data_IF_293834488309
#
_entry.id   IF_293834488309
#
_cell.length_a   1.000
_cell.length_b   1.000
_cell.length_c   1.000
_cell.angle_alpha   90.00
_cell.angle_beta   90.00
_cell.angle_gamma   90.00
#
_symmetry.space_group_name_H-M   'P 1'
#
loop_
_entity.id
_entity.type
_entity.pdbx_description
1 polymer ?
#
# COMPACT_ATOMS: atom_id res chain seq x y z
N UNK A 1 -11.67 12.34 -1.90
CA UNK A 1 -10.47 11.31 -2.12
C UNK A 1 -9.29 12.21 -2.54
N UNK A 2 -8.29 12.55 -1.59
CA UNK A 2 -7.04 13.34 -1.68
C UNK A 2 -6.24 12.44 -2.34
N UNK A 3 -5.26 12.94 -2.93
CA UNK A 3 -3.77 12.64 -3.67
C UNK A 3 -2.75 12.90 -2.63
N UNK A 4 -1.46 11.92 -2.24
CA UNK A 4 -0.44 12.38 -1.68
C UNK A 4 0.53 12.65 -2.66
N UNK A 5 1.41 13.15 -1.93
CA UNK A 5 2.90 13.51 -2.48
C UNK A 5 4.20 13.16 -1.89
N UNK A 6 4.58 11.76 -2.07
CA UNK A 6 5.59 11.63 -1.80
C UNK A 6 6.84 12.39 -2.42
N UNK A 7 7.61 13.50 -0.84
CA UNK A 7 8.83 14.07 -1.38
C UNK A 7 9.84 13.19 -1.81
N UNK A 8 10.24 12.68 -2.67
CA UNK A 8 11.59 12.62 -3.03
C UNK A 8 12.72 13.54 -3.27
N UNK A 9 14.37 13.08 -3.08
CA UNK A 9 14.90 14.66 -3.35
C UNK A 9 15.22 15.34 -4.61
N UNK A 10 14.77 14.39 -5.76
CA UNK A 10 14.49 14.95 -7.13
C UNK A 10 13.12 15.67 -7.14
N UNK A 11 12.37 16.28 -6.80
CA UNK A 11 11.24 16.99 -6.94
C UNK A 11 9.43 16.17 -6.94
N UNK A 12 9.34 16.31 -5.98
CA UNK A 12 7.71 15.87 -5.78
C UNK A 12 7.14 14.72 -6.82
N UNK A 13 7.03 13.48 -7.16
CA UNK A 13 5.60 12.84 -8.15
C UNK A 13 4.36 12.83 -7.36
N UNK A 14 3.17 13.60 -7.27
CA UNK A 14 2.28 13.07 -6.94
C UNK A 14 1.25 11.88 -7.95
N UNK A 15 1.34 11.00 -7.20
CA UNK A 15 0.78 9.62 -7.68
C UNK A 15 -1.12 10.00 -7.46
N UNK A 16 -1.74 9.61 -8.93
CA UNK A 16 -2.55 9.40 -8.33
C UNK A 16 -3.46 8.56 -7.67
N UNK A 17 -4.21 8.56 -7.07
CA UNK A 17 -5.28 7.37 -6.00
C UNK A 17 -4.47 6.13 -6.62
N UNK A 18 -5.18 6.23 -7.86
CA UNK A 18 -5.15 4.92 -8.69
C UNK A 18 -3.94 4.33 -9.37
N UNK A 19 -2.75 5.40 -9.28
CA UNK A 19 -1.31 5.02 -9.51
C UNK A 19 -1.00 4.22 -7.30
N UNK A 20 -1.53 4.92 -6.88
CA UNK A 20 -0.91 4.36 -5.89
C UNK A 20 -2.03 2.92 -5.11
N UNK A 21 -3.02 2.57 -6.00
CA UNK A 21 -3.99 1.29 -5.50
C UNK A 21 -3.18 0.39 -6.28
N UNK A 22 -2.57 0.74 -7.53
CA UNK A 22 -1.36 -0.50 -7.78
C UNK A 22 -0.43 -0.69 -7.08
N UNK A 23 0.30 0.26 -6.41
CA UNK A 23 1.67 0.18 -5.32
C UNK A 23 1.20 -0.27 -4.23
N UNK A 24 -0.41 -0.43 -3.95
CA UNK A 24 -0.86 -1.16 -2.25
C UNK A 24 -1.10 -1.88 -2.69
N UNK A 25 -2.05 -2.53 -3.95
CA UNK A 25 -1.90 -3.82 -4.41
C UNK A 25 -0.65 -4.90 -4.18
N UNK A 26 0.27 -4.06 -4.86
CA UNK A 26 1.52 -5.43 -4.64
C UNK A 26 1.94 -5.63 -3.20
N UNK A 27 1.53 -5.03 -2.22
CA UNK A 27 1.74 -4.68 -0.56
C UNK A 27 0.76 -6.37 -0.48
N UNK A 28 -0.33 -6.56 -0.64
CA UNK A 28 -1.23 -7.22 -0.32
C UNK A 28 -0.73 -9.05 -0.75
N UNK A 29 0.51 -8.54 -1.68
CA UNK A 29 0.65 -10.28 -2.08
C UNK A 29 2.09 -10.74 -1.30
N UNK A 30 1.30 -10.72 0.28
CA UNK A 30 1.85 -11.25 1.24
C UNK A 30 2.40 -10.42 2.30
N UNK A 31 2.71 -9.00 1.94
CA UNK A 31 3.19 -8.15 2.47
C UNK A 31 2.67 -7.86 4.24
N UNK A 32 1.62 -7.80 4.24
CA UNK A 32 1.21 -8.09 5.35
C UNK A 32 0.94 -9.41 6.05
N UNK A 33 1.39 -10.68 5.82
CA UNK A 33 1.08 -12.21 5.84
C UNK A 33 2.16 -12.51 6.94
N UNK A 34 1.27 -12.22 8.12
CA UNK A 34 2.13 -12.64 9.52
C UNK A 34 2.69 -14.26 9.37
N UNK A 35 2.87 -15.18 8.70
CA UNK A 35 3.34 -16.52 8.13
C UNK A 35 4.60 -15.52 7.28
N UNK A 36 4.67 -14.93 6.42
CA UNK A 36 5.50 -14.39 5.56
C UNK A 36 6.58 -13.08 6.10
N UNK A 37 6.09 -12.93 7.38
CA UNK A 37 6.71 -11.86 8.29
C UNK A 37 7.95 -12.98 9.07
N UNK A 38 7.18 -13.95 9.84
CA UNK A 38 7.78 -14.59 10.55
C UNK A 38 8.80 -15.84 9.64
N UNK A 39 8.40 -16.41 8.52
CA UNK A 39 9.78 -16.68 7.49
C UNK A 39 10.39 -15.58 6.92
N UNK A 40 10.06 -14.59 6.99
CA UNK A 40 11.46 -13.28 6.54
C UNK A 40 10.91 -13.86 5.01
N UNK A 41 10.13 -13.89 4.42
CA UNK A 41 9.91 -14.03 2.73
C UNK A 41 8.52 -12.74 2.07
N UNK A 42 8.08 -12.12 3.23
CA UNK A 42 7.39 -10.47 2.79
C UNK A 42 8.32 -9.98 2.57
N UNK A 43 7.76 -9.11 1.93
CA UNK A 43 8.43 -7.86 1.22
C UNK A 43 8.47 -6.64 1.91
N UNK A 44 7.68 -6.91 2.80
CA UNK A 44 7.85 -5.53 3.88
C UNK A 44 8.68 -6.00 5.03
N UNK A 45 9.40 -7.39 5.25
CA UNK A 45 10.22 -7.56 6.17
C UNK A 45 11.00 -6.72 6.78
N UNK A 46 12.16 -5.87 6.42
CA UNK A 46 12.77 -5.17 6.43
C UNK A 46 11.72 -3.73 7.35
N UNK A 47 10.71 -3.55 7.07
CA UNK A 47 9.76 -2.67 8.01
C UNK A 47 9.31 -3.23 9.20
N UNK A 48 8.68 -4.36 9.12
CA UNK A 48 8.89 -5.21 10.81
C UNK A 48 10.00 -4.83 11.66
N UNK A 49 11.03 -5.38 10.90
CA UNK A 49 12.20 -5.42 11.70
C UNK A 49 12.96 -3.61 12.23
N UNK A 50 12.05 -3.32 11.64
CA UNK A 50 12.60 -1.40 11.55
C UNK A 50 14.14 -1.10 11.14
N UNK A 51 14.28 -2.14 9.97
CA UNK A 51 15.10 -1.38 9.29
C UNK A 51 15.16 -0.68 7.88
N UNK A 52 13.56 -0.52 8.46
CA UNK A 52 13.48 0.66 6.99
C UNK A 52 12.07 1.35 7.74
N UNK A 53 11.73 2.31 7.11
CA UNK A 53 10.38 3.30 7.56
C UNK A 53 9.88 3.55 5.97
N UNK A 54 8.46 3.80 6.20
CA UNK A 54 7.73 4.57 5.00
C UNK A 54 7.22 5.88 5.38
N UNK A 55 7.03 6.55 5.09
CA UNK A 55 6.79 8.22 5.40
C UNK A 55 5.62 8.06 6.59
N UNK A 56 5.83 8.46 7.10
CA UNK A 56 5.61 9.08 8.77
C UNK A 56 3.57 8.92 8.33
N UNK A 57 3.22 9.97 7.13
CA UNK A 57 2.22 10.10 6.75
C UNK A 57 1.04 8.95 6.19
N UNK A 58 2.21 7.80 5.74
CA UNK A 58 1.70 6.64 5.49
C UNK A 58 0.87 5.71 6.69
N UNK A 59 -0.97 5.15 6.49
CA UNK A 59 -0.70 4.51 7.35
C UNK A 59 -1.88 3.60 6.32
N UNK A 60 -1.89 2.23 6.79
CA UNK A 60 -2.52 1.18 6.40
C UNK A 60 -3.70 0.25 7.47
N UNK A 61 -5.04 0.22 7.13
CA UNK A 61 -5.56 -1.20 7.47
C UNK A 61 -6.15 -1.88 7.16
N UNK A 62 -6.51 -3.21 7.48
CA UNK A 62 -7.42 -4.35 6.65
C UNK A 62 -9.01 -3.48 7.43
N UNK A 63 -9.67 -2.84 7.05
CA UNK A 63 -10.77 -2.23 7.30
C UNK A 63 -12.08 -3.01 6.85
N UNK A 64 -12.60 -4.20 7.89
CA UNK A 64 -13.47 -5.44 7.13
C UNK A 64 -14.82 -4.11 7.77
N UNK A 65 -14.79 -2.92 8.33
CA UNK A 65 -16.09 -2.64 8.74
C UNK A 65 -16.66 -1.57 7.26
N UNK A 66 -16.07 -0.90 6.85
CA UNK A 66 -16.24 -0.13 5.63
C UNK A 66 -16.35 -0.99 4.26
N UNK A 67 -15.18 -1.75 4.64
CA UNK A 67 -14.89 -2.75 3.42
C UNK A 67 -16.42 -3.42 2.84
N UNK A 68 -16.22 -4.06 1.84
CA UNK A 68 -17.12 -4.65 1.13
C UNK A 68 -16.93 -7.10 1.36
N UNK A 69 -15.43 -6.99 2.10
CA UNK A 69 -15.50 -7.98 2.72
C UNK A 69 -15.98 -8.50 3.66
N UNK A 70 -16.48 -9.80 3.97
CA UNK A 70 -17.37 -10.58 4.77
C UNK A 70 -17.16 -9.94 5.88
N UNK A 71 -17.67 -10.03 7.71
CA UNK A 71 -17.17 -10.15 8.86
C UNK A 71 -16.46 -11.64 9.20
N UNK A 72 -16.30 -12.65 8.66
CA UNK A 72 -15.97 -13.69 8.58
C UNK A 72 -15.51 -14.40 7.60
N UNK A 73 -14.46 -15.42 7.87
CA UNK A 73 -14.03 -16.16 6.74
C UNK A 73 -14.31 -17.68 6.13
N UNK A 74 -14.23 -18.23 5.73
CA UNK A 74 -14.97 -19.48 4.92
C UNK A 74 -14.83 -20.33 6.26
N UNK A 75 -13.96 -20.61 6.93
CA UNK A 75 -13.82 -21.83 8.49
C UNK A 75 -14.99 -20.88 9.07
N UNK A 76 -15.10 -20.17 8.77
CA UNK A 76 -16.25 -19.38 10.63
C UNK A 76 -15.54 -18.37 11.05
N UNK A 77 -14.11 -18.07 11.22
CA UNK A 77 -13.96 -17.41 11.85
C UNK A 77 -14.21 -15.89 11.94
N UNK A 78 -14.27 -15.28 12.59
CA UNK A 78 -14.78 -14.07 12.64
C UNK A 78 -13.54 -12.80 12.91
N UNK A 79 -13.88 -11.99 12.32
CA UNK A 79 -12.84 -10.46 11.93
C UNK A 79 -13.13 -9.39 12.48
N UNK A 80 -12.31 -8.89 12.61
CA UNK A 80 -12.02 -7.86 13.47
C UNK A 80 -12.70 -6.29 12.55
N UNK A 81 -13.26 -5.49 13.02
CA UNK A 81 -14.14 -4.23 12.27
C UNK A 81 -12.74 -3.66 11.52
N UNK A 82 -11.44 -3.61 11.95
CA UNK A 82 -9.97 -3.10 11.43
C UNK A 82 -8.75 -3.85 12.03
N UNK A 83 -8.19 -4.39 11.34
CA UNK A 83 -6.66 -4.88 11.32
C UNK A 83 -5.45 -3.49 11.58
N UNK A 84 -5.05 -2.72 11.94
CA UNK A 84 -4.14 -2.05 11.70
C UNK A 84 -2.99 -2.78 11.19
N UNK A 85 -2.26 -2.05 10.43
CA UNK A 85 -1.32 -2.70 9.67
C UNK A 85 -0.14 -2.55 9.55
N UNK A 86 -0.49 -0.41 8.84
CA UNK A 86 0.64 0.39 9.03
C UNK A 86 0.92 1.48 10.20
N UNK A 87 0.82 2.53 11.09
CA UNK A 87 0.78 3.70 11.34
C UNK A 87 2.09 4.22 11.65
N UNK A 88 1.59 5.63 11.60
CA UNK A 88 3.01 6.72 11.55
C UNK A 88 4.18 5.87 11.03
N UNK A 89 4.08 5.07 9.55
CA UNK A 89 5.24 4.72 8.61
C UNK A 89 5.92 3.96 9.15
N UNK A 90 5.33 3.01 10.42
CA UNK A 90 5.38 1.86 11.08
C UNK A 90 5.13 0.90 11.10
N UNK A 91 4.96 -0.30 11.29
CA UNK A 91 4.25 -2.02 10.92
C UNK A 91 3.67 -2.00 12.19
N UNK A 92 2.68 -1.77 12.71
CA UNK A 92 1.58 -2.08 14.05
C UNK A 92 1.24 -3.26 13.92
N UNK A 93 0.87 -4.34 12.57
CA UNK A 93 0.21 -5.28 12.35
C UNK A 93 0.09 -6.15 11.79
N UNK A 94 0.13 -7.42 11.46
CA UNK A 94 -0.10 -8.49 9.81
C UNK A 94 -1.41 -9.06 10.08
N UNK A 95 -2.13 -9.68 8.94
CA UNK A 95 -3.15 -10.11 9.06
C UNK A 95 -2.50 -12.09 9.34
N UNK A 96 -3.31 -12.48 10.62
CA UNK A 96 -3.09 -14.05 11.07
C UNK A 96 -4.00 -14.85 11.00
N UNK A 97 -3.95 -15.87 9.97
CA UNK A 97 -5.13 -16.85 9.98
C UNK A 97 -4.65 -18.05 11.38
N UNK A 98 -5.78 -18.41 11.28
CA UNK A 98 -5.70 -19.78 12.69
C UNK A 98 -4.93 -20.77 12.08
N UNK A 99 -4.42 -21.02 10.95
CA UNK A 99 -3.16 -22.23 10.96
C UNK A 99 -1.88 -21.45 11.38
N UNK A 100 -1.58 -20.00 11.14
CA UNK A 100 -0.32 -19.59 11.37
C UNK A 100 -0.20 -19.69 12.80
N UNK A 101 -1.58 -19.10 13.30
CA UNK A 101 -1.46 -18.74 14.61
C UNK A 101 -0.93 -19.70 15.77
N UNK A 102 -1.58 -20.93 15.14
CA UNK A 102 -1.08 -22.48 15.42
C UNK A 102 0.55 -22.71 15.17
N UNK A 103 0.66 -22.56 14.35
CA UNK A 103 2.39 -22.80 13.57
C UNK A 103 3.17 -21.94 14.51
N UNK A 104 2.90 -20.31 14.43
CA UNK A 104 3.99 -19.92 14.67
C UNK A 104 3.61 -19.09 16.93
N UNK A 105 2.51 -19.70 17.26
CA UNK A 105 2.47 -19.38 18.71
C UNK A 105 1.71 -17.51 18.17
N UNK A 106 1.40 -17.42 17.37
CA UNK A 106 0.34 -15.54 17.62
C UNK A 106 -0.97 -15.66 18.04
N UNK A 107 -1.58 -14.54 18.05
CA UNK A 107 -2.91 -13.95 18.11
C UNK A 107 -3.46 -14.32 16.31
N UNK A 108 -4.28 -15.31 16.33
CA UNK A 108 -5.54 -15.04 14.98
C UNK A 108 -6.35 -13.57 15.03
N UNK A 109 -6.06 -13.26 13.81
CA UNK A 109 -7.06 -11.97 13.72
C UNK A 109 -8.45 -12.27 12.41
N UNK A 110 -8.26 -13.67 11.93
CA UNK A 110 -9.57 -14.28 11.25
C UNK A 110 -8.84 -13.46 9.87
N UNK A 111 -7.48 -13.46 9.62
CA UNK A 111 -7.38 -13.60 7.89
C UNK A 111 -7.58 -15.05 7.26
N UNK A 112 -7.68 -14.91 6.13
CA UNK A 112 -7.69 -15.53 5.23
C UNK A 112 -6.52 -16.78 4.91
N UNK A 113 -6.83 -17.72 4.38
CA UNK A 113 -5.95 -18.44 4.79
C UNK A 113 -4.31 -18.15 3.72
N UNK A 114 -4.39 -17.43 2.88
CA UNK A 114 -3.48 -16.27 2.14
C UNK A 114 -2.77 -15.21 2.77
N UNK A 115 -3.60 -14.98 3.99
CA UNK A 115 -3.34 -14.07 5.01
C UNK A 115 -3.26 -12.48 4.20
N UNK A 116 -4.30 -12.39 3.36
CA UNK A 116 -4.04 -11.39 1.57
C UNK A 116 -5.30 -10.57 2.22
N UNK A 117 -4.40 -9.31 2.55
CA UNK A 117 -5.70 -8.25 2.76
C UNK A 117 -7.05 -7.91 1.82
N UNK A 118 -8.42 -8.28 1.96
CA UNK A 118 -9.60 -7.89 1.31
C UNK A 118 -10.35 -6.64 1.10
N UNK A 119 -9.95 -5.60 2.14
CA UNK A 119 -10.14 -4.46 2.14
C UNK A 119 -9.34 -3.69 2.44
N UNK A 120 -8.09 -3.89 1.85
CA UNK A 120 -7.11 -2.83 2.14
C UNK A 120 -7.34 -1.49 2.32
N UNK A 121 -7.07 -0.71 3.26
CA UNK A 121 -7.48 0.79 3.26
C UNK A 121 -5.91 1.71 3.66
N UNK A 122 -6.14 2.72 2.65
CA UNK A 122 -4.93 3.64 2.84
C UNK A 122 -5.38 4.78 3.48
N UNK A 123 -5.23 5.18 5.20
CA UNK A 123 -5.57 6.67 5.48
C UNK A 123 -5.70 7.80 4.39
N UNK A 124 -6.56 8.61 4.65
CA UNK A 124 -6.20 9.83 3.41
C UNK A 124 -5.31 10.64 3.97
N UNK A 125 -4.36 11.74 2.87
CA UNK A 125 -3.80 12.88 3.38
C UNK A 125 -4.45 13.76 3.18
N UNK A 126 -3.57 15.33 3.77
CA UNK A 126 -4.03 16.34 3.77
C UNK A 126 -4.18 17.06 2.23
N UNK A 127 -3.51 16.90 1.85
CA UNK A 127 -3.68 17.12 -0.10
C UNK A 127 -4.98 17.50 -0.50
N UNK A 128 -6.01 18.74 -1.13
CA UNK A 128 -7.16 18.25 -1.46
C UNK A 128 -6.46 18.09 -3.20
N UNK A 129 -7.56 16.85 -3.88
CA UNK A 129 -7.12 17.00 -5.17
C UNK A 129 -6.74 17.97 -6.02
N UNK A 130 -7.98 19.08 -6.03
CA UNK A 130 -7.93 20.19 -7.01
C UNK A 130 -6.04 20.58 -6.95
N UNK A 131 -5.92 21.11 -5.68
CA UNK A 131 -4.43 21.48 -5.54
C UNK A 131 -3.27 20.64 -6.02
N UNK A 132 -3.71 19.10 -6.40
CA UNK A 132 -2.53 17.90 -6.65
C UNK A 132 -1.58 18.93 -7.47
N UNK A 133 -1.95 19.39 -8.59
CA UNK A 133 -0.95 19.86 -9.69
C UNK A 133 -0.13 20.91 -9.52
N UNK A 134 -1.17 22.04 -8.39
CA UNK A 134 -0.17 23.10 -7.86
C UNK A 134 0.89 22.90 -7.20
N UNK A 135 0.75 21.30 -6.49
CA UNK A 135 1.35 20.95 -4.95
C UNK A 135 2.99 19.95 -6.14
N UNK A 136 2.24 19.46 -7.23
CA UNK A 136 3.31 19.08 -7.82
C UNK A 136 4.86 20.20 -8.40
N UNK A 137 3.92 22.05 -8.62
CA UNK A 137 4.76 22.78 -9.75
C UNK A 137 5.28 22.11 -10.93
N UNK A 138 6.34 21.23 -11.08
CA UNK A 138 7.06 20.93 -12.15
C UNK A 138 7.25 19.41 -11.64
N UNK A 139 6.94 18.53 -12.40
CA UNK A 139 7.39 16.65 -12.55
C UNK A 139 6.20 16.36 -13.37
N UNK A 140 6.35 14.53 -13.22
CA UNK A 140 5.50 13.89 -13.68
C UNK A 140 4.17 13.23 -13.05
N UNK A 141 3.43 13.96 -13.56
CA UNK A 141 1.60 13.35 -13.01
C UNK A 141 1.80 11.73 -13.07
N UNK A 142 1.55 10.77 -12.28
CA UNK A 142 0.93 9.62 -12.68
C UNK A 142 -0.01 8.96 -12.65
N UNK A 143 -1.22 9.10 -14.03
CA UNK A 143 -2.10 8.79 -13.59
C UNK A 143 -2.44 7.46 -13.69
N UNK A 144 -1.89 5.88 -14.19
CA UNK A 144 -2.08 4.76 -13.45
C UNK A 144 -0.51 4.06 -13.70
N UNK A 145 -0.03 3.09 -13.08
CA UNK A 145 0.77 1.85 -13.45
C UNK A 145 0.46 1.00 -13.79
N UNK A 146 1.10 -0.19 -14.43
CA UNK A 146 0.84 -1.32 -15.03
C UNK A 146 2.04 -1.95 -15.13
N UNK A 147 1.48 -3.36 -15.57
CA UNK A 147 2.08 -4.66 -14.71
C UNK A 147 3.73 -4.51 -13.86
N UNK A 148 2.78 -3.93 -12.91
CA UNK A 148 3.68 -3.94 -11.30
C UNK A 148 4.21 -5.18 -11.27
N UNK A 149 5.87 -5.33 -10.60
CA UNK A 149 6.12 -7.03 -10.26
C UNK A 149 7.29 -6.67 -9.46
N UNK A 150 7.51 -6.86 -8.61
CA UNK A 150 8.68 -7.14 -7.78
C UNK A 150 9.74 -7.72 -8.11
N UNK A 151 11.11 -6.74 -8.78
CA UNK A 151 12.68 -6.75 -8.97
C UNK A 151 13.20 -7.35 -8.28
N UNK A 152 13.14 -6.83 -6.72
CA UNK A 152 13.91 -7.45 -5.32
C UNK A 152 12.97 -7.55 -4.52
N UNK A 153 12.42 -8.85 -4.21
CA UNK A 153 10.78 -8.46 -2.98
C UNK A 153 11.70 -8.29 -1.37
N UNK A 154 12.82 -8.67 -1.17
CA UNK A 154 13.44 -8.77 -0.24
C UNK A 154 13.70 -7.05 0.39
N UNK A 155 13.74 -6.41 -0.52
CA UNK A 155 14.22 -4.99 -0.57
C UNK A 155 13.15 -4.12 -0.93
N UNK A 156 11.66 -4.51 -1.20
CA UNK A 156 10.59 -3.96 -1.83
C UNK A 156 10.52 -3.28 -2.83
N UNK A 157 11.53 -3.85 -3.74
CA UNK A 157 11.67 -2.87 -5.00
C UNK A 157 10.49 -3.54 -5.97
N UNK A 158 9.80 -2.07 -6.31
CA UNK A 158 9.02 -2.57 -7.66
C UNK A 158 9.51 -2.12 -9.06
N UNK A 159 9.30 -3.04 -10.01
CA UNK A 159 9.35 -2.53 -11.27
C UNK A 159 8.15 -1.93 -12.38
N UNK A 160 7.94 -1.56 -12.97
CA UNK A 160 6.62 -1.70 -13.94
C UNK A 160 6.77 -0.79 -15.15
N UNK A 161 5.48 -0.57 -15.59
CA UNK A 161 5.27 0.68 -16.84
C UNK A 161 4.36 1.47 -16.65
N UNK A 162 4.12 2.82 -16.91
CA UNK A 162 3.39 3.87 -16.95
C UNK A 162 2.10 3.62 -17.75
N UNK A 163 1.22 4.03 -17.38
CA UNK A 163 0.01 3.43 -18.76
C UNK A 163 -1.39 4.75 -18.14
N UNK A 164 -1.16 4.90 -19.46
CA UNK A 164 -2.77 6.23 -19.52
C UNK A 164 -2.39 7.46 -19.07
N UNK A 165 -2.85 8.50 -19.19
CA UNK A 165 -3.02 9.63 -18.17
C UNK A 165 -1.42 10.24 -17.60
N UNK A 166 -0.75 10.09 -17.64
CA UNK A 166 0.95 10.18 -17.81
C UNK A 166 1.37 11.45 -18.49
N UNK A 167 1.49 12.50 -17.69
CA UNK A 167 1.69 14.23 -18.17
C UNK A 167 2.78 14.74 -17.29
N UNK A 168 3.21 15.60 -18.04
CA UNK A 168 4.89 16.15 -17.65
C UNK A 168 3.51 17.73 -17.40
N UNK A 169 3.89 18.01 -16.05
CA UNK A 169 3.60 19.51 -15.26
C UNK A 169 4.60 20.15 -15.27
N UNK A 170 4.63 21.67 -15.73
CA UNK A 170 5.14 22.61 -15.51
C UNK A 170 4.37 23.74 -14.71
N UNK A 171 4.69 24.36 -13.69
CA UNK A 171 4.10 25.39 -13.16
C UNK A 171 2.67 25.39 -12.74
N UNK A 172 2.44 24.09 -12.47
CA UNK A 172 1.10 23.42 -11.76
C UNK A 172 0.52 22.97 -13.03
N UNK A 173 0.91 23.23 -14.33
CA UNK A 173 -0.17 22.72 -15.34
C UNK A 173 0.68 21.68 -16.48
N UNK A 174 -0.72 20.80 -16.64
CA UNK A 174 -0.32 19.76 -17.52
C UNK A 174 0.20 20.51 -18.99
N UNK A 175 1.14 20.20 -19.19
CA UNK A 175 1.89 20.63 -21.02
C UNK A 175 2.04 19.44 -21.87
N UNK A 176 2.49 18.48 -21.28
CA UNK A 176 2.34 17.61 -22.35
C UNK A 176 2.13 16.15 -21.65
N UNK A 177 1.36 14.94 -22.55
CA UNK A 177 1.55 13.76 -22.40
C UNK A 177 2.66 13.38 -22.45
N UNK A 178 3.23 12.32 -21.80
CA UNK A 178 4.04 11.48 -21.74
C UNK A 178 4.47 10.52 -22.71
N UNK A 179 5.42 10.28 -23.94
CA UNK A 179 5.34 8.52 -24.28
C UNK A 179 6.11 7.61 -23.71
N UNK A 180 5.38 6.84 -23.95
CA UNK A 180 5.70 5.58 -23.19
C UNK A 180 5.75 4.56 -24.54
#
# INVERSE_FOLDING_TARGET
>A
MGFRNLRGEDGGRPLTPTAMEEIAGMLCWGGFSGRALETRQSCLFRLKDGAAALDPSVAFAENTAEGIAPAFQDEGFARPQAVPLVTDGRMVGSLVSPRTAREFALAQNGANASEMPESLDMAAGNLASADALAALDTGLYLGNLWYLNFSDRPACRLTGMTRFASFWVEGGKIVAPVDV
#
